data_IF_633033157546
#
_entry.id   IF_633033157546
#
_cell.length_a   1.000
_cell.length_b   1.000
_cell.length_c   1.000
_cell.angle_alpha   90.00
_cell.angle_beta   90.00
_cell.angle_gamma   90.00
#
_symmetry.space_group_name_H-M   'P 1'
#
loop_
_entity.id
_entity.type
_entity.pdbx_description
1 polymer ?
#
# COMPACT_ATOMS: atom_id res chain seq x y z
N UNK A 1 17.30 -0.69 3.25
CA UNK A 1 16.10 -1.50 2.57
C UNK A 1 15.22 0.29 2.42
N UNK A 2 14.38 0.63 1.38
CA UNK A 2 13.80 1.70 1.53
C UNK A 2 12.70 1.09 1.32
N UNK A 3 11.79 2.01 2.01
CA UNK A 3 10.00 1.94 1.43
C UNK A 3 9.21 2.29 1.09
N UNK A 4 8.06 1.43 0.26
CA UNK A 4 7.34 1.89 -0.90
C UNK A 4 6.02 2.27 -0.45
N UNK A 5 5.38 2.45 -1.37
CA UNK A 5 3.72 2.62 -0.42
C UNK A 5 2.61 1.77 -1.33
N UNK A 6 3.25 0.77 -2.12
CA UNK A 6 2.50 0.04 -2.88
C UNK A 6 3.25 -1.10 -2.61
N UNK A 7 2.61 -2.32 -2.98
CA UNK A 7 3.03 -3.77 -2.91
C UNK A 7 2.18 -4.87 -4.07
N UNK A 8 2.93 -5.63 -4.44
CA UNK A 8 2.22 -6.48 -5.65
C UNK A 8 2.79 -7.98 -4.88
N UNK A 9 1.28 -8.60 -4.64
CA UNK A 9 1.67 -9.96 -4.02
C UNK A 9 0.79 -10.89 -5.12
N UNK A 10 0.74 -12.20 -4.95
CA UNK A 10 0.08 -13.43 -5.66
C UNK A 10 -0.02 -14.18 -4.93
N UNK A 11 -1.62 -14.80 -5.16
CA UNK A 11 -2.21 -16.09 -4.44
C UNK A 11 -2.35 -16.78 -4.71
N UNK A 12 -2.24 -17.83 -4.84
CA UNK A 12 -2.62 -19.42 -5.39
C UNK A 12 -4.14 -19.89 -4.73
N UNK A 13 -4.71 -20.32 -5.28
CA UNK A 13 -5.75 -21.37 -4.49
C UNK A 13 -5.61 -23.06 -5.40
N UNK A 14 -4.75 -24.04 -4.47
CA UNK A 14 -4.38 -25.19 -5.08
C UNK A 14 -4.87 -26.06 -4.83
N UNK A 15 -6.38 -26.16 -4.66
CA UNK A 15 -7.83 -26.56 -4.79
C UNK A 15 -7.93 -26.70 -6.55
N UNK A 16 -8.04 -25.40 -6.79
CA UNK A 16 -8.24 -24.95 -7.97
C UNK A 16 -6.84 -25.05 -9.29
N UNK A 17 -5.95 -24.71 -8.64
CA UNK A 17 -4.84 -24.66 -9.49
C UNK A 17 -4.84 -23.15 -9.84
N UNK A 18 -5.59 -21.83 -9.19
CA UNK A 18 -5.69 -20.54 -9.94
C UNK A 18 -5.21 -20.03 -9.03
N UNK A 19 -4.43 -18.97 -9.55
CA UNK A 19 -3.51 -18.22 -9.37
C UNK A 19 -4.14 -16.46 -9.78
N UNK A 20 -4.09 -15.30 -8.62
CA UNK A 20 -4.35 -14.57 -8.92
C UNK A 20 -3.51 -13.33 -8.63
N UNK A 21 -3.71 -12.14 -9.26
CA UNK A 21 -2.30 -11.25 -8.96
C UNK A 21 -3.21 -9.62 -8.57
N UNK A 22 -2.42 -9.60 -7.27
CA UNK A 22 -3.21 -8.23 -6.70
C UNK A 22 -2.20 -6.72 -6.32
N UNK A 23 -2.49 -5.80 -6.74
CA UNK A 23 -1.73 -4.55 -5.97
C UNK A 23 -2.34 -3.73 -5.32
N UNK A 24 -1.84 -3.28 -3.82
CA UNK A 24 -2.31 -2.71 -3.02
C UNK A 24 -1.48 -1.85 -2.67
N UNK A 25 -2.02 -0.88 -1.82
CA UNK A 25 -1.01 0.39 -1.07
C UNK A 25 -0.64 0.06 0.14
N UNK A 26 0.16 -0.21 0.61
CA UNK A 26 0.40 -0.12 2.29
C UNK A 26 -0.62 0.49 3.14
N UNK A 27 -1.07 -0.57 4.45
CA UNK A 27 -2.04 -0.02 5.10
C UNK A 27 -3.68 -0.68 4.51
N UNK A 28 -3.33 -1.16 3.36
CA UNK A 28 -4.94 -1.45 3.13
C UNK A 28 -4.97 -3.13 3.41
N UNK A 29 -6.41 -3.20 3.09
CA UNK A 29 -6.56 -4.26 3.07
C UNK A 29 -7.90 -5.33 1.91
N UNK A 30 -6.86 -6.34 1.39
CA UNK A 30 -7.19 -7.34 0.43
C UNK A 30 -8.05 -8.33 0.90
N UNK A 31 -8.98 -8.62 -0.12
CA UNK A 31 -9.70 -9.83 0.02
C UNK A 31 -9.78 -11.17 -1.03
N UNK A 32 -9.45 -11.91 -1.20
CA UNK A 32 -9.06 -13.20 -1.94
C UNK A 32 -10.04 -14.59 -1.11
N UNK A 33 -10.85 -14.95 -1.69
CA UNK A 33 -11.83 -16.11 -0.97
C UNK A 33 -12.42 -15.61 0.11
N UNK A 34 -12.18 -16.46 1.20
CA UNK A 34 -12.17 -16.10 2.37
C UNK A 34 -10.96 -15.34 2.88
N UNK A 35 -9.85 -15.03 2.96
CA UNK A 35 -9.26 -14.69 3.10
C UNK A 35 -8.85 -12.95 3.24
N UNK A 36 -8.40 -12.72 4.10
CA UNK A 36 -8.45 -11.03 4.18
C UNK A 36 -7.23 -10.77 4.63
N UNK A 37 -6.34 -10.00 3.79
CA UNK A 37 -4.47 -9.91 3.61
C UNK A 37 -4.38 -8.38 3.60
N UNK A 38 -4.25 -7.78 5.06
CA UNK A 38 -3.37 -6.50 5.25
C UNK A 38 -1.88 -6.59 5.01
N UNK A 39 -1.43 -5.25 4.28
CA UNK A 39 -0.26 -4.95 4.01
C UNK A 39 0.53 -3.83 5.30
N UNK A 40 1.44 -4.03 6.28
CA UNK A 40 1.81 -3.11 7.16
C UNK A 40 2.99 -2.33 6.24
N UNK A 41 3.81 -3.12 5.40
CA UNK A 41 5.25 -2.40 5.08
C UNK A 41 5.82 -2.88 3.95
N UNK A 42 6.57 -2.48 3.43
CA UNK A 42 6.84 -2.92 1.93
C UNK A 42 8.25 -2.29 1.76
N UNK A 43 8.94 -3.05 1.61
CA UNK A 43 10.67 -2.70 1.59
C UNK A 43 11.32 -3.59 0.52
N UNK A 44 11.87 -2.46 -0.55
CA UNK A 44 12.64 -2.95 -1.27
C UNK A 44 14.53 -2.81 -1.52
N UNK A 45 15.18 -3.36 -0.97
CA UNK A 45 16.89 -3.47 -1.38
C UNK A 45 17.38 -1.97 -2.51
N UNK A 46 18.50 -1.47 -2.23
CA UNK A 46 18.67 -0.55 -3.18
C UNK A 46 19.34 -1.39 -4.68
N UNK A 47 19.44 -0.35 -5.81
CA UNK A 47 19.71 -0.92 -7.20
C UNK A 47 21.06 -1.15 -6.86
N UNK A 48 21.60 -1.17 -5.85
CA UNK A 48 23.12 -1.82 -6.20
C UNK A 48 23.55 -2.92 -5.13
N UNK A 49 22.70 -2.97 -4.07
CA UNK A 49 22.80 -4.64 -3.49
C UNK A 49 21.86 -5.59 -4.34
N UNK A 50 21.98 -6.72 -3.90
CA UNK A 50 20.99 -7.85 -4.35
C UNK A 50 19.45 -7.82 -4.19
N UNK A 51 18.96 -7.47 -5.77
CA UNK A 51 17.56 -7.08 -5.71
C UNK A 51 16.77 -8.37 -4.71
N UNK A 52 16.50 -7.46 -3.84
CA UNK A 52 15.35 -8.05 -2.87
C UNK A 52 14.38 -7.18 -2.56
N UNK A 53 13.02 -7.90 -2.32
CA UNK A 53 11.15 -6.92 -2.21
C UNK A 53 10.78 -7.97 -0.81
N UNK A 54 10.74 -7.13 0.30
CA UNK A 54 10.38 -7.70 1.28
C UNK A 54 8.79 -6.94 2.04
N UNK A 55 8.03 -7.64 2.39
CA UNK A 55 6.55 -6.96 3.16
C UNK A 55 6.07 -7.98 3.76
N UNK A 56 5.87 -6.89 4.74
CA UNK A 56 5.21 -7.39 6.44
C UNK A 56 3.73 -7.48 6.06
N UNK A 57 2.99 -8.85 6.18
CA UNK A 57 1.47 -8.67 5.61
C UNK A 57 1.05 -9.75 6.75
N UNK A 58 -0.21 -9.41 7.41
CA UNK A 58 -1.00 -9.89 8.05
C UNK A 58 -2.52 -10.64 7.27
N UNK A 59 -2.56 -12.04 7.55
CA UNK A 59 -3.48 -12.85 6.92
C UNK A 59 -4.55 -13.63 7.85
N UNK A 60 -6.00 -13.21 7.44
CA UNK A 60 -7.01 -13.98 8.34
C UNK A 60 -7.94 -14.84 7.37
N UNK A 61 -8.60 -16.14 7.95
CA UNK A 61 -9.47 -16.54 7.35
C UNK A 61 -10.58 -16.54 8.18
N UNK A 62 -12.08 -16.13 7.49
CA UNK A 62 -13.07 -16.32 7.43
C UNK A 62 -14.30 -15.31 6.70
N UNK A 63 -15.38 -15.85 7.30
CA UNK A 63 -16.59 -15.41 6.63
C UNK A 63 -16.53 -14.34 6.59
N UNK A 64 -16.82 -13.30 7.60
CA UNK A 64 -16.85 -11.52 7.85
C UNK A 64 -15.11 -11.63 8.88
N UNK A 65 -14.90 -9.90 8.73
CA UNK A 65 -13.87 -9.88 8.76
C UNK A 65 -13.36 -9.77 10.89
N UNK A 66 -14.99 -9.83 11.50
CA UNK A 66 -15.53 -9.71 12.93
C UNK A 66 -14.90 -11.75 13.13
N UNK A 67 -15.36 -12.47 12.55
CA UNK A 67 -15.05 -13.68 12.72
C UNK A 67 -13.69 -14.74 12.37
N UNK A 68 -12.96 -13.84 11.81
CA UNK A 68 -11.46 -14.58 11.02
C UNK A 68 -10.70 -14.68 12.07
N UNK A 69 -10.25 -15.48 11.55
CA UNK A 69 -9.19 -16.55 12.27
C UNK A 69 -7.85 -15.64 11.47
N UNK A 70 -6.81 -15.68 12.40
CA UNK A 70 -5.38 -15.32 12.22
C UNK A 70 -4.68 -16.62 11.65
N UNK A 71 -4.67 -16.54 10.31
CA UNK A 71 -3.33 -17.59 9.39
C UNK A 71 -1.77 -17.28 9.05
N UNK A 72 -1.74 -16.24 9.09
CA UNK A 72 -0.03 -15.93 9.16
C UNK A 72 -0.08 -14.19 10.09
N UNK A 73 1.28 -14.09 10.20
CA UNK A 73 1.58 -12.47 10.36
C UNK A 73 2.97 -12.32 10.50
N UNK A 74 3.64 -12.29 9.90
CA UNK A 74 4.95 -11.93 9.39
C UNK A 74 5.75 -11.64 7.86
N UNK A 75 6.82 -11.69 8.02
CA UNK A 75 7.82 -10.72 6.84
C UNK A 75 7.91 -11.72 5.98
N UNK A 76 7.12 -11.36 4.32
CA UNK A 76 7.60 -12.60 3.33
C UNK A 76 8.72 -12.16 2.12
N UNK A 77 9.17 -12.41 1.90
CA UNK A 77 10.87 -12.36 0.92
C UNK A 77 10.34 -12.70 -0.50
N UNK A 78 10.72 -11.89 -1.72
CA UNK A 78 9.84 -12.09 -3.05
C UNK A 78 11.03 -12.70 -3.33
N UNK A 79 12.34 -12.81 -3.06
CA UNK A 79 13.53 -13.52 -4.02
C UNK A 79 13.40 -15.40 -3.25
N UNK A 80 12.71 -15.46 -2.03
CA UNK A 80 12.88 -16.28 -1.28
C UNK A 80 11.62 -16.60 -0.35
N UNK A 81 10.43 -17.00 -0.78
CA UNK A 81 8.90 -17.22 0.06
C UNK A 81 9.10 -18.45 0.76
N UNK A 82 10.09 -19.37 0.62
CA UNK A 82 9.90 -20.22 1.21
C UNK A 82 10.67 -20.23 2.72
N UNK A 83 11.06 -18.70 3.24
CA UNK A 83 12.09 -18.04 4.14
C UNK A 83 10.81 -18.52 5.55
N UNK A 84 9.50 -17.58 5.02
CA UNK A 84 8.50 -17.33 5.83
C UNK A 84 7.18 -17.77 5.21
N UNK A 85 7.07 -19.04 4.65
CA UNK A 85 6.02 -19.46 4.04
C UNK A 85 4.17 -19.30 4.86
N UNK A 86 3.23 -18.56 3.92
CA UNK A 86 2.12 -19.27 5.01
C UNK A 86 1.58 -20.97 4.81
N UNK A 87 1.33 -21.21 5.73
CA UNK A 87 1.18 -23.01 5.85
C UNK A 87 -0.80 -22.71 6.17
N UNK A 88 -1.12 -22.67 4.60
CA UNK A 88 -1.99 -22.70 4.61
C UNK A 88 -2.66 -24.19 3.96
N UNK A 89 -3.60 -24.93 4.06
CA UNK A 89 -4.12 -25.85 3.47
C UNK A 89 -4.75 -25.82 1.84
N UNK A 90 -5.15 -24.58 2.01
CA UNK A 90 -6.13 -24.78 0.28
C UNK A 90 -5.02 -23.28 -0.40
N UNK A 91 -4.23 -22.29 -0.02
CA UNK A 91 -4.09 -21.07 -0.38
C UNK A 91 -3.00 -21.07 0.31
N UNK A 92 -2.14 -19.92 -0.82
CA UNK A 92 -1.05 -19.45 -0.58
C UNK A 92 -0.97 -18.26 -0.89
N UNK A 93 0.01 -17.36 -0.87
CA UNK A 93 -0.08 -16.10 -0.63
C UNK A 93 1.44 -15.61 -0.79
N UNK A 94 2.09 -15.14 -1.61
CA UNK A 94 3.31 -14.52 -1.57
C UNK A 94 3.58 -13.45 -2.45
N UNK A 95 4.78 -12.75 -1.70
CA UNK A 95 4.90 -11.05 -2.09
C UNK A 95 5.64 -11.38 -3.53
N UNK A 96 5.64 -10.69 -4.94
CA UNK A 96 6.10 -10.49 -5.60
C UNK A 96 7.14 -9.00 -5.91
N UNK A 97 6.51 -8.16 -5.71
CA UNK A 97 7.44 -6.94 -5.71
C UNK A 97 7.26 -5.92 -4.73
N UNK A 98 7.03 -4.49 -4.56
CA UNK A 98 7.22 -3.39 -4.09
C UNK A 98 7.00 -2.19 -5.09
N UNK A 99 6.17 -1.75 -5.08
CA UNK A 99 5.95 -0.46 -6.50
C UNK A 99 5.82 0.74 -6.16
N UNK A 100 6.10 1.52 -7.10
CA UNK A 100 5.54 2.97 -6.39
C UNK A 100 7.47 3.74 -6.50
N UNK A 101 6.88 5.12 -5.67
CA UNK A 101 8.39 5.89 -5.50
C UNK A 101 8.66 5.33 -4.11
N UNK A 102 10.02 5.90 -3.79
CA UNK A 102 10.13 5.63 -2.18
C UNK A 102 9.79 6.58 -1.85
N UNK A 103 9.07 7.00 -1.11
CA UNK A 103 8.98 7.66 0.04
C UNK A 103 9.94 8.00 1.01
N UNK A 104 10.63 9.16 0.48
CA UNK A 104 11.63 9.67 0.94
C UNK A 104 10.67 10.67 2.70
N UNK A 105 11.24 9.70 3.39
CA UNK A 105 10.95 10.21 4.78
C UNK A 105 10.11 12.20 4.86
N UNK A 106 9.49 12.38 4.82
CA UNK A 106 8.47 13.16 5.48
C UNK A 106 8.92 13.85 6.32
N UNK A 107 9.90 14.68 6.94
CA UNK A 107 10.24 15.36 8.09
C UNK A 107 10.16 16.85 7.45
N UNK A 108 9.13 17.10 7.85
CA UNK A 108 8.40 18.65 7.78
C UNK A 108 7.19 18.74 8.75
N UNK A 109 8.39 19.26 9.93
CA UNK A 109 7.79 19.67 10.83
C UNK A 109 7.54 21.38 10.77
N UNK A 110 6.05 21.62 11.26
CA UNK A 110 6.11 23.14 11.92
C UNK A 110 5.80 23.91 10.76
N UNK A 111 5.09 24.72 10.40
CA UNK A 111 4.65 26.47 10.33
C UNK A 111 3.76 26.91 10.02
N UNK A 112 2.41 26.85 10.28
CA UNK A 112 1.68 28.32 10.15
C UNK A 112 2.32 29.41 11.09
N UNK A 113 1.99 30.89 11.08
CA UNK A 113 1.33 31.22 9.69
C UNK A 113 2.25 32.78 9.05
N UNK A 114 1.32 33.42 8.54
CA UNK A 114 1.22 34.89 8.46
C UNK A 114 0.37 35.09 6.60
N UNK A 115 -0.59 35.68 7.37
CA UNK A 115 -1.68 36.37 6.07
C UNK A 115 -1.31 37.86 6.51
N UNK A 116 -0.63 38.81 5.84
CA UNK A 116 -0.16 40.07 5.96
C UNK A 116 0.13 40.46 4.71
N UNK A 117 -0.67 41.83 4.54
CA UNK A 117 -0.86 43.01 3.71
C UNK A 117 -1.15 42.26 2.52
N UNK A 118 -2.96 42.94 1.66
CA UNK A 118 -3.30 44.08 1.56
C UNK A 118 -2.82 44.75 -0.10
N UNK A 119 -4.05 44.39 -0.63
CA UNK A 119 -4.84 45.53 -1.59
C UNK A 119 -4.15 46.51 -2.41
N UNK A 120 -4.88 47.10 -3.84
CA UNK A 120 -6.37 47.77 -3.37
C UNK A 120 -6.42 47.43 -4.83
N UNK A 121 -8.10 47.55 -4.84
CA UNK A 121 -8.44 48.33 -5.37
C UNK A 121 -8.90 48.72 -7.36
N UNK A 122 -9.91 48.08 -7.86
CA UNK A 122 -10.45 48.84 -9.34
C UNK A 122 -11.35 49.27 -8.49
N UNK A 123 -12.20 50.42 -8.48
CA UNK A 123 -12.95 51.04 -8.30
C UNK A 123 -13.80 51.13 -9.59
N UNK A 124 -15.25 50.80 -9.88
CA UNK A 124 -16.18 51.20 -10.71
C UNK A 124 -16.97 52.17 -10.77
N UNK A 125 -16.52 52.84 -12.37
CA UNK A 125 -17.14 53.78 -13.17
C UNK A 125 -18.56 53.47 -14.27
N UNK A 126 -18.88 54.61 -14.51
CA UNK A 126 -19.91 54.29 -15.17
C UNK A 126 -20.21 55.19 -16.58
N UNK A 127 -21.54 54.50 -17.40
CA UNK A 127 -21.92 55.39 -18.10
C UNK A 127 -22.37 54.46 -18.90
N UNK A 128 -23.48 54.36 -19.15
CA UNK A 128 -24.42 55.27 -19.92
C UNK A 128 -24.74 54.88 -21.84
N UNK A 129 -25.94 54.66 -22.75
CA UNK A 129 -26.86 55.16 -23.31
C UNK A 129 -27.88 54.22 -23.53
N UNK A 130 -29.04 54.58 -23.80
CA UNK A 130 -30.43 53.69 -24.23
C UNK A 130 -30.06 54.23 -25.83
N UNK A 131 -31.01 53.12 -26.90
CA UNK A 131 -32.00 52.99 -27.40
C UNK A 131 -32.07 51.64 -27.93
#
# INVERSE_FOLDING_TARGET
MTEYPRVKLQSLDKVTAHTMTFEAKVGSTLKFGPLYMKVQSCQKSSPIDEPESAAFIQIWEGETSDTAEWVFSGWMFASSPGLSPMDHPIYDVWVIDCLGEAEKEMTEESEEPSSDEISPEETPDQGDTLE
#
